data_IF_723070709774
#
_entry.id   IF_723070709774
#
_cell.length_a   1.000
_cell.length_b   1.000
_cell.length_c   1.000
_cell.angle_alpha   90.00
_cell.angle_beta   90.00
_cell.angle_gamma   90.00
#
_symmetry.space_group_name_H-M   'P 1'
#
loop_
_entity.id
_entity.type
_entity.pdbx_description
1 polymer ?
#
# COMPACT_ATOMS: atom_id res chain seq x y z
N UNK A 1 -3.71 -14.21 -14.06
CA UNK A 1 -4.76 -13.22 -15.16
C UNK A 1 -4.57 -11.74 -14.58
N UNK A 2 -4.31 -11.31 -16.12
CA UNK A 2 -3.49 -9.64 -16.25
C UNK A 2 -4.75 -8.80 -15.92
N UNK A 3 -4.82 -8.26 -14.69
CA UNK A 3 -5.89 -7.37 -14.42
C UNK A 3 -6.74 -6.57 -15.65
N UNK A 4 -7.99 -6.46 -15.83
CA UNK A 4 -8.29 -5.51 -16.61
C UNK A 4 -8.23 -4.17 -16.22
N UNK A 5 -8.38 -3.55 -17.86
CA UNK A 5 -7.63 -2.04 -17.13
C UNK A 5 -9.29 -1.40 -18.10
N UNK A 6 -9.51 -0.45 -17.48
CA UNK A 6 -10.84 0.15 -17.49
C UNK A 6 -10.45 0.56 -18.99
N UNK A 7 -10.97 0.13 -20.12
CA UNK A 7 -11.03 0.72 -21.40
C UNK A 7 -11.73 2.05 -21.52
N UNK A 8 -12.23 2.77 -21.22
CA UNK A 8 -12.90 3.87 -21.13
C UNK A 8 -12.64 4.71 -19.88
N UNK A 9 -12.23 5.73 -19.85
CA UNK A 9 -11.97 6.53 -18.94
C UNK A 9 -13.21 7.37 -18.19
N UNK A 10 -13.85 7.69 -19.21
CA UNK A 10 -15.09 8.74 -19.90
C UNK A 10 -16.74 8.08 -19.53
N UNK A 11 -16.45 7.19 -18.63
CA UNK A 11 -17.75 6.17 -18.92
C UNK A 11 -17.60 5.17 -17.16
N UNK A 12 -18.69 5.88 -16.14
CA UNK A 12 -18.71 4.64 -15.38
C UNK A 12 -18.13 3.64 -15.35
N UNK A 13 -17.50 2.56 -14.72
CA UNK A 13 -16.91 1.37 -14.49
C UNK A 13 -17.66 0.09 -13.87
N UNK A 14 -18.98 0.17 -14.11
CA UNK A 14 -19.77 -0.53 -13.74
C UNK A 14 -19.58 -2.28 -13.67
N UNK A 15 -18.52 -2.62 -14.53
CA UNK A 15 -18.28 -4.15 -14.68
C UNK A 15 -17.11 -3.84 -14.09
N UNK A 16 -16.59 -3.02 -13.13
CA UNK A 16 -14.88 -3.51 -12.61
C UNK A 16 -15.10 -4.92 -11.75
N UNK A 17 -14.21 -6.10 -12.15
CA UNK A 17 -14.63 -7.16 -11.70
C UNK A 17 -13.95 -6.90 -10.01
N UNK A 18 -14.44 -8.38 -9.37
CA UNK A 18 -14.34 -8.75 -7.77
C UNK A 18 -12.72 -8.78 -7.87
N UNK A 19 -12.09 -8.31 -6.18
CA UNK A 19 -10.99 -8.51 -6.68
C UNK A 19 -10.78 -10.10 -6.27
N UNK A 20 -9.45 -10.92 -6.77
CA UNK A 20 -9.06 -12.08 -6.67
C UNK A 20 -8.76 -12.28 -5.13
N UNK A 21 -9.33 -13.70 -5.00
CA UNK A 21 -9.47 -13.70 -3.18
C UNK A 21 -8.28 -14.98 -2.93
N UNK A 22 -7.58 -15.67 -4.56
CA UNK A 22 -7.16 -16.98 -4.82
C UNK A 22 -5.44 -16.33 -3.96
N UNK A 23 -5.04 -17.80 -3.53
CA UNK A 23 -3.86 -17.31 -2.55
C UNK A 23 -2.30 -16.63 -3.23
N UNK A 24 -2.66 -18.02 -4.55
CA UNK A 24 -1.59 -17.24 -5.69
C UNK A 24 -0.72 -15.73 -6.32
N UNK A 25 -2.24 -14.73 -5.65
CA UNK A 25 -2.32 -13.70 -6.34
C UNK A 25 -1.74 -12.99 -4.92
N UNK A 26 -1.72 -13.02 -4.05
CA UNK A 26 -0.58 -12.19 -2.67
C UNK A 26 -0.18 -12.69 -1.81
N UNK A 27 0.28 -14.57 -2.35
CA UNK A 27 1.58 -14.83 -1.72
C UNK A 27 2.41 -15.46 -2.36
N UNK A 28 2.94 -14.35 -3.11
CA UNK A 28 4.01 -14.14 -3.80
C UNK A 28 5.56 -14.08 -3.21
N UNK A 29 6.54 -14.85 -3.56
CA UNK A 29 7.57 -14.93 -2.73
C UNK A 29 8.53 -13.04 -2.56
N UNK A 30 8.33 -12.37 -4.08
CA UNK A 30 8.94 -10.86 -4.29
C UNK A 30 7.66 -9.75 -3.78
N UNK A 31 6.34 -10.09 -3.71
CA UNK A 31 5.16 -9.75 -3.10
C UNK A 31 5.99 -9.58 -1.49
N UNK A 32 6.13 -11.10 -0.84
CA UNK A 32 7.05 -11.35 0.76
C UNK A 32 7.79 -10.46 0.51
N UNK A 33 9.12 -10.32 -0.07
CA UNK A 33 9.81 -9.36 0.31
C UNK A 33 9.99 -7.81 0.42
N UNK A 34 9.23 -7.43 -0.68
CA UNK A 34 8.48 -6.18 -0.47
C UNK A 34 7.90 -5.77 0.85
N UNK A 35 7.49 -6.74 1.21
CA UNK A 35 5.84 -6.35 2.50
C UNK A 35 7.31 -6.41 3.72
N UNK A 36 7.98 -7.32 3.71
CA UNK A 36 8.92 -7.27 4.95
C UNK A 36 9.83 -5.67 5.14
N UNK A 37 10.42 -5.55 3.69
CA UNK A 37 11.13 -4.12 3.60
C UNK A 37 9.99 -3.20 4.39
N UNK A 38 9.13 -2.97 3.41
CA UNK A 38 7.90 -2.29 3.86
C UNK A 38 7.99 -1.97 5.11
N UNK A 39 7.22 -2.67 5.39
CA UNK A 39 6.98 -3.66 7.40
C UNK A 39 8.15 -2.95 8.14
N UNK A 40 9.20 -3.40 7.57
CA UNK A 40 10.68 -2.12 8.83
C UNK A 40 10.83 -0.92 8.66
N UNK A 41 10.41 -0.50 7.14
CA UNK A 41 10.54 1.20 7.21
C UNK A 41 9.27 1.66 7.73
N UNK A 42 8.19 1.48 8.04
CA UNK A 42 6.71 1.61 8.91
C UNK A 42 7.50 1.82 9.81
N UNK A 43 7.92 0.52 10.59
CA UNK A 43 8.02 0.41 12.12
C UNK A 43 9.18 1.20 12.42
N UNK A 44 10.23 1.40 11.61
CA UNK A 44 11.03 2.72 11.83
C UNK A 44 11.13 4.23 12.23
N UNK A 45 10.17 4.03 11.07
CA UNK A 45 9.14 5.89 11.16
C UNK A 45 8.36 5.93 12.26
N UNK A 46 7.61 4.55 12.49
CA UNK A 46 6.51 4.87 14.05
C UNK A 46 7.61 4.97 15.44
N UNK A 47 8.52 4.24 15.32
CA UNK A 47 9.45 4.44 16.03
C UNK A 47 9.93 5.90 16.38
N UNK A 48 10.41 6.24 15.67
CA UNK A 48 11.14 7.77 15.43
C UNK A 48 10.29 9.01 15.96
N UNK A 49 9.29 8.37 14.91
CA UNK A 49 7.91 9.54 15.67
C UNK A 49 7.13 9.55 17.12
N UNK A 50 7.48 8.33 17.60
CA UNK A 50 6.94 8.37 19.44
C UNK A 50 8.06 9.18 19.88
N UNK A 51 9.41 8.73 19.23
CA UNK A 51 10.57 9.90 20.23
C UNK A 51 10.63 11.38 19.91
N UNK A 52 9.74 11.47 19.05
CA UNK A 52 9.93 13.34 18.50
C UNK A 52 9.43 14.20 19.48
N UNK A 53 10.25 14.77 20.25
CA UNK A 53 9.51 16.11 21.75
C UNK A 53 7.99 16.78 21.06
N UNK A 54 8.35 17.16 19.97
CA UNK A 54 7.52 18.22 19.33
C UNK A 54 6.73 17.32 18.11
N UNK A 55 5.79 16.54 18.46
CA UNK A 55 4.60 16.40 17.47
C UNK A 55 3.65 17.14 16.38
N UNK A 56 3.98 18.20 16.77
CA UNK A 56 3.63 19.09 15.67
C UNK A 56 4.76 19.23 14.36
N UNK A 57 5.89 19.28 15.13
CA UNK A 57 6.56 19.55 13.80
C UNK A 57 6.81 18.31 12.57
N UNK A 58 6.78 16.96 12.89
CA UNK A 58 6.03 15.59 12.49
C UNK A 58 5.09 15.35 11.56
N UNK A 59 3.70 16.49 12.01
CA UNK A 59 2.32 16.53 11.34
C UNK A 59 3.19 17.31 10.21
N UNK A 60 3.57 18.51 10.49
CA UNK A 60 4.17 19.57 9.53
C UNK A 60 4.79 19.52 8.06
N UNK A 61 6.10 18.12 8.24
CA UNK A 61 7.08 17.26 7.82
C UNK A 61 6.47 15.99 6.91
N UNK A 62 4.78 15.78 7.22
CA UNK A 62 4.57 14.60 6.17
C UNK A 62 3.62 15.01 5.39
N UNK A 63 3.10 16.15 5.90
CA UNK A 63 2.08 16.52 5.44
C UNK A 63 2.40 17.37 3.62
#
# INVERSE_FOLDING_TARGET
MAYLINPDRTKPWNNLPELPIEEQYYRDLDIFEQLGEAKAAIARLQGRSAAIPNQGMLINTIS
#
